data_IF_023956366763
#
_entry.id   IF_023956366763
#
_cell.length_a   1.000
_cell.length_b   1.000
_cell.length_c   1.000
_cell.angle_alpha   90.00
_cell.angle_beta   90.00
_cell.angle_gamma   90.00
#
_symmetry.space_group_name_H-M   'P 1'
#
loop_
_entity.id
_entity.type
_entity.pdbx_description
1 polymer ?
#
# COMPACT_ATOMS: atom_id res chain seq x y z
N UNK A 1 1.04 1.88 16.45
CA UNK A 1 1.92 0.60 16.48
C UNK A 1 2.69 0.83 17.60
N UNK A 2 3.47 2.00 17.65
CA UNK A 2 4.21 2.24 18.89
C UNK A 2 3.56 1.47 20.31
N UNK A 3 2.45 3.04 20.52
CA UNK A 3 1.67 2.83 22.00
C UNK A 3 1.70 1.04 22.05
N UNK A 4 1.11 0.65 21.37
CA UNK A 4 0.60 -0.72 21.02
C UNK A 4 1.45 -1.53 21.47
N UNK A 5 2.60 -2.14 20.35
CA UNK A 5 4.02 -2.65 21.08
C UNK A 5 4.50 -2.66 22.64
N UNK A 6 4.54 -1.34 22.75
CA UNK A 6 5.30 -0.61 24.48
C UNK A 6 4.28 -1.64 24.79
N UNK A 7 3.26 -1.85 25.02
CA UNK A 7 1.93 -2.11 25.94
C UNK A 7 1.28 -0.39 26.89
N UNK A 8 1.16 0.62 26.28
CA UNK A 8 1.10 1.60 26.52
C UNK A 8 -0.46 1.95 26.53
N UNK A 9 -1.26 2.69 26.75
CA UNK A 9 -2.40 3.14 27.15
C UNK A 9 -3.04 4.78 26.95
N UNK A 10 -1.18 4.93 26.31
CA UNK A 10 -1.47 6.49 25.67
C UNK A 10 -0.32 6.64 24.34
N UNK A 11 -0.61 7.75 23.54
CA UNK A 11 -0.33 8.20 22.46
C UNK A 11 0.85 9.04 22.86
N UNK A 12 2.01 9.30 22.54
CA UNK A 12 2.85 10.59 22.20
C UNK A 12 2.89 10.82 21.02
N UNK A 13 2.15 12.03 21.15
CA UNK A 13 1.85 12.35 20.25
C UNK A 13 3.64 12.85 18.95
N UNK A 14 3.12 12.88 17.64
CA UNK A 14 4.21 13.00 16.70
C UNK A 14 3.52 14.01 15.99
N UNK A 15 4.89 14.59 15.24
CA UNK A 15 4.91 15.41 13.84
C UNK A 15 4.54 14.50 12.74
N UNK A 16 3.51 14.03 11.93
CA UNK A 16 2.86 12.88 10.96
C UNK A 16 4.23 13.40 9.68
N UNK A 17 4.96 12.77 9.04
CA UNK A 17 5.24 12.86 7.82
C UNK A 17 5.48 11.62 7.26
N UNK A 18 4.08 11.21 6.45
CA UNK A 18 3.84 10.46 5.35
C UNK A 18 3.55 11.36 4.04
N UNK A 19 3.29 10.33 2.92
CA UNK A 19 2.19 10.47 1.50
C UNK A 19 1.16 10.09 2.02
N UNK A 20 0.67 9.66 2.81
CA UNK A 20 -0.38 8.82 3.40
C UNK A 20 -1.62 10.18 4.21
N UNK A 21 -1.51 11.35 3.16
CA UNK A 21 -2.15 12.39 3.81
C UNK A 21 -3.12 12.15 4.47
N UNK A 22 -4.35 11.21 4.09
CA UNK A 22 -5.79 10.90 4.85
C UNK A 22 -5.80 10.33 6.53
N UNK A 23 -4.70 9.80 6.75
CA UNK A 23 -3.93 9.41 7.95
C UNK A 23 -3.06 9.74 8.31
N UNK A 24 -2.46 11.28 8.17
CA UNK A 24 -1.76 11.58 8.86
C UNK A 24 -1.62 12.36 10.10
N UNK A 25 -2.20 11.64 11.10
CA UNK A 25 -2.21 11.98 12.05
C UNK A 25 -1.46 11.86 13.34
N UNK A 26 -0.93 13.12 13.96
CA UNK A 26 -0.11 12.62 15.25
C UNK A 26 -0.60 11.92 16.42
N UNK A 27 -1.37 12.45 16.63
CA UNK A 27 -2.26 12.58 18.02
C UNK A 27 -3.86 11.88 17.86
N UNK A 28 -4.15 10.98 17.26
CA UNK A 28 -5.32 10.31 16.89
C UNK A 28 -6.41 10.14 18.58
N UNK A 29 -7.72 11.32 18.40
CA UNK A 29 -8.13 11.20 19.49
C UNK A 29 -9.35 10.00 19.71
N UNK A 30 -9.23 9.08 18.79
CA UNK A 30 -9.64 7.52 19.37
C UNK A 30 -8.59 6.59 19.45
N UNK A 31 -7.39 6.94 19.48
CA UNK A 31 -6.24 6.18 19.46
C UNK A 31 -6.22 5.37 21.01
N UNK A 32 -6.66 5.51 22.00
CA UNK A 32 -6.38 4.94 23.35
C UNK A 32 -7.80 3.61 23.17
N UNK A 33 -8.86 4.27 22.17
CA UNK A 33 -10.14 3.06 22.03
C UNK A 33 -9.81 2.38 21.00
N UNK A 34 -8.63 2.71 19.79
CA UNK A 34 -7.90 1.56 18.97
C UNK A 34 -7.24 0.67 19.68
N UNK A 35 -6.53 0.89 20.35
CA UNK A 35 -5.87 0.48 21.59
C UNK A 35 -6.45 -0.93 22.40
N UNK A 36 -7.38 0.07 22.65
CA UNK A 36 -8.28 -0.74 23.70
C UNK A 36 -9.36 -2.31 22.84
N UNK A 37 -9.37 -1.96 22.13
CA UNK A 37 -10.23 -3.03 21.02
C UNK A 37 -9.25 -4.11 20.34
N UNK A 38 -7.97 -3.38 19.99
CA UNK A 38 -6.68 -4.71 19.47
C UNK A 38 -6.74 -5.78 20.22
N UNK A 39 -6.42 -4.89 21.95
CA UNK A 39 -6.19 -5.58 22.85
C UNK A 39 -6.96 -6.81 23.37
N UNK A 40 -8.08 -5.92 23.50
CA UNK A 40 -9.71 -7.27 24.01
C UNK A 40 -9.83 -7.92 22.85
N UNK A 41 -9.69 -7.90 21.37
CA UNK A 41 -9.86 -8.77 20.16
C UNK A 41 -8.53 -9.36 19.95
N UNK A 42 -7.52 -9.50 20.50
CA UNK A 42 -6.46 -10.31 20.65
C UNK A 42 -5.91 -9.92 18.82
N UNK A 43 -6.57 -8.66 18.20
CA UNK A 43 -5.90 -8.35 17.35
C UNK A 43 -4.65 -7.42 17.60
N UNK A 44 -4.30 -6.69 16.48
CA UNK A 44 -2.90 -6.37 16.10
C UNK A 44 -3.00 -4.78 15.54
N UNK A 45 -1.78 -4.21 15.94
CA UNK A 45 -1.49 -2.42 15.15
C UNK A 45 -0.55 -2.25 14.49
N UNK A 46 0.17 -2.13 13.48
CA UNK A 46 1.30 -2.19 12.56
C UNK A 46 1.29 -0.67 12.48
N UNK A 47 2.48 -0.86 11.60
CA UNK A 47 2.88 0.74 10.76
C UNK A 47 3.57 -0.27 9.85
N UNK A 48 3.38 1.05 8.53
CA UNK A 48 4.45 0.53 7.22
C UNK A 48 4.87 2.16 6.94
N UNK A 49 5.90 1.57 5.49
CA UNK A 49 7.00 2.73 5.67
C UNK A 49 5.86 3.00 3.94
N UNK A 50 6.35 4.62 3.65
CA UNK A 50 5.56 5.56 2.44
C UNK A 50 6.03 4.29 1.05
N UNK A 51 6.77 3.74 1.21
CA UNK A 51 7.76 2.90 -0.34
C UNK A 51 6.40 1.21 0.05
N UNK A 52 6.91 0.65 1.16
CA UNK A 52 5.13 -0.50 1.24
C UNK A 52 3.93 0.00 1.43
N UNK A 53 3.50 1.69 1.80
CA UNK A 53 2.27 1.75 0.77
C UNK A 53 1.91 2.02 -0.57
N UNK A 54 3.03 2.52 -1.23
CA UNK A 54 3.06 2.66 -2.77
C UNK A 54 2.74 0.76 -2.93
N UNK A 55 3.35 -0.10 -2.50
CA UNK A 55 3.68 -1.38 -3.22
C UNK A 55 2.49 -2.09 -2.25
N UNK A 56 1.75 -1.64 -1.40
CA UNK A 56 0.47 -1.78 -1.42
C UNK A 56 -0.50 -1.70 -2.50
N UNK A 57 -0.83 -0.07 -2.79
CA UNK A 57 -1.49 0.06 -3.77
C UNK A 57 -1.30 -0.41 -5.38
N UNK A 58 -0.33 -0.79 -5.58
CA UNK A 58 0.26 -1.90 -6.44
C UNK A 58 -0.08 -2.80 -6.69
N UNK A 59 0.08 -3.81 -5.63
CA UNK A 59 -0.27 -4.86 -4.93
C UNK A 59 -1.82 -5.08 -5.57
N UNK A 60 -2.44 -4.56 -4.48
CA UNK A 60 -4.50 -4.53 -4.77
C UNK A 60 -4.74 -3.96 -6.58
N UNK A 61 -3.71 -3.13 -6.96
CA UNK A 61 -4.19 -2.81 -8.55
C UNK A 61 -3.97 -3.70 -9.52
N UNK A 62 -3.19 -4.27 -9.23
CA UNK A 62 -2.57 -5.33 -10.20
C UNK A 62 -2.97 -6.80 -10.44
N UNK A 63 -3.26 -7.03 -8.76
CA UNK A 63 -3.61 -8.40 -8.44
C UNK A 63 -5.42 -8.68 -8.81
N UNK A 64 -6.29 -7.39 -7.91
CA UNK A 64 -7.59 -7.74 -8.00
C UNK A 64 -8.24 -6.36 -8.98
N UNK A 65 -7.80 -5.25 -10.14
CA UNK A 65 -8.11 -4.40 -10.29
C UNK A 65 -8.86 -3.60 -9.94
N UNK A 66 -8.49 -2.94 -8.21
CA UNK A 66 -8.71 -1.99 -7.44
C UNK A 66 -7.95 -1.15 -7.02
N UNK A 67 -8.29 0.08 -7.74
CA UNK A 67 -6.93 0.86 -7.08
C UNK A 67 -7.77 2.24 -6.10
N UNK A 68 -6.76 2.14 -5.19
CA UNK A 68 -6.98 2.37 -3.95
C UNK A 68 -6.01 3.63 -3.86
N UNK A 69 -6.90 4.70 -2.71
CA UNK A 69 -6.29 5.90 -2.23
C UNK A 69 -4.79 5.56 -0.80
N UNK A 70 -3.66 5.80 -0.73
CA UNK A 70 -2.73 5.67 0.08
C UNK A 70 -2.95 5.03 1.64
N UNK A 71 -4.34 5.29 1.66
CA UNK A 71 -4.82 5.04 3.16
C UNK A 71 -5.44 3.32 2.47
N UNK A 72 -5.87 3.05 1.57
CA UNK A 72 -6.04 1.78 1.23
C UNK A 72 -5.08 0.94 0.92
N UNK A 73 -3.78 1.72 0.57
CA UNK A 73 -2.20 1.08 0.51
C UNK A 73 -1.58 0.66 1.89
N UNK A 74 -1.77 1.24 2.70
CA UNK A 74 -1.37 1.51 4.12
C UNK A 74 -2.57 -0.02 4.78
N UNK A 75 -3.56 0.20 4.34
CA UNK A 75 -4.26 -1.40 4.87
C UNK A 75 -3.81 -2.79 4.03
N UNK A 76 -3.56 -2.67 2.89
CA UNK A 76 -3.56 -4.02 2.25
C UNK A 76 -1.78 -4.21 2.26
N UNK A 77 -0.83 -3.02 2.40
CA UNK A 77 0.38 -2.82 2.96
C UNK A 77 0.73 -4.12 4.53
N UNK A 78 -0.35 -3.40 5.72
CA UNK A 78 -0.19 -4.10 7.01
C UNK A 78 -0.65 -5.57 6.76
N UNK A 79 -1.69 -5.77 5.92
CA UNK A 79 -2.20 -7.18 5.47
C UNK A 79 -1.36 -8.10 5.25
N UNK A 80 -0.56 -7.75 3.99
CA UNK A 80 0.28 -8.37 3.59
C UNK A 80 1.18 -8.91 4.66
N UNK A 81 2.09 -8.10 5.54
CA UNK A 81 3.02 -8.02 6.13
C UNK A 81 2.39 -8.84 7.40
N UNK A 82 1.10 -8.59 7.92
CA UNK A 82 0.79 -9.71 8.95
C UNK A 82 -0.04 -11.27 8.51
N UNK A 83 -0.16 -11.41 7.20
CA UNK A 83 -0.12 -12.90 6.65
C UNK A 83 1.22 -13.29 6.45
N UNK A 84 2.27 -12.44 5.98
CA UNK A 84 3.14 -13.34 5.89
C UNK A 84 4.43 -13.87 7.59
N UNK A 85 3.54 -12.92 8.31
CA UNK A 85 4.17 -12.52 9.67
C UNK A 85 3.29 -14.33 10.57
N UNK A 86 2.38 -14.99 9.51
CA UNK A 86 1.58 -16.12 9.68
C UNK A 86 0.68 -15.51 11.00
N UNK A 87 0.23 -14.31 11.31
CA UNK A 87 -0.90 -13.49 12.37
C UNK A 87 -2.09 -13.41 11.66
N UNK A 88 -2.63 -13.50 10.30
CA UNK A 88 -3.95 -14.12 9.86
C UNK A 88 -3.46 -15.40 9.41
N UNK A 89 -4.85 -16.40 9.69
CA UNK A 89 -4.89 -17.61 9.34
C UNK A 89 -5.04 -17.86 7.79
N UNK A 90 -4.37 -18.35 6.90
CA UNK A 90 -4.49 -18.07 5.60
C UNK A 90 -6.25 -18.79 4.79
N UNK A 91 -7.07 -19.95 6.21
CA UNK A 91 -8.04 -20.23 5.99
C UNK A 91 -9.19 -19.30 6.03
N UNK A 92 -9.14 -18.29 7.11
CA UNK A 92 -10.14 -17.27 7.36
C UNK A 92 -10.57 -16.33 7.04
N UNK A 93 -11.55 -16.07 6.72
CA UNK A 93 -12.61 -14.77 6.14
C UNK A 93 -12.30 -13.34 6.84
N UNK A 94 -10.91 -12.57 5.68
CA UNK A 94 -10.34 -11.77 5.92
C UNK A 94 -11.13 -10.33 5.17
N UNK A 95 -11.60 -9.14 5.74
CA UNK A 95 -12.57 -8.32 5.28
C UNK A 95 -11.46 -6.98 4.76
N UNK A 96 -10.96 -6.79 4.48
CA UNK A 96 -10.02 -5.50 4.26
C UNK A 96 -10.93 -4.02 3.67
N UNK A 97 -11.03 -2.80 4.39
CA UNK A 97 -11.33 -2.18 4.79
C UNK A 97 -10.67 -0.83 3.83
N UNK A 98 -11.68 -0.88 2.25
CA UNK A 98 -10.99 0.14 1.30
C UNK A 98 -11.51 1.46 1.62
N UNK A 99 -11.07 2.14 2.38
CA UNK A 99 -11.95 3.55 3.10
C UNK A 99 -11.88 4.69 1.74
N UNK A 100 -11.16 4.41 0.60
CA UNK A 100 -11.28 5.62 -0.87
C UNK A 100 -10.67 4.82 -1.71
N UNK A 101 -10.63 6.15 -2.71
CA UNK A 101 -10.92 5.62 -4.15
C UNK A 101 -9.08 6.55 -4.51
N UNK A 102 -8.66 5.49 -5.36
CA UNK A 102 -7.07 5.98 -5.77
C UNK A 102 -7.20 7.16 -6.47
N UNK A 103 -8.20 7.66 -7.40
CA UNK A 103 -7.96 8.80 -8.01
C UNK A 103 -8.17 10.32 -7.05
N UNK A 104 -8.20 10.34 -5.81
CA UNK A 104 -7.87 11.11 -4.47
C UNK A 104 -5.76 11.82 -4.53
N UNK A 105 -5.50 10.62 -5.04
CA UNK A 105 -4.35 10.43 -4.68
C UNK A 105 -3.05 9.82 -5.82
N UNK A 106 -3.50 10.10 -6.72
CA UNK A 106 -2.45 9.80 -7.81
C UNK A 106 -1.21 10.13 -7.93
N UNK A 107 -0.67 11.15 -7.63
CA UNK A 107 0.44 11.81 -7.36
C UNK A 107 1.56 10.58 -6.81
N UNK A 108 0.97 9.92 -5.76
CA UNK A 108 1.39 9.36 -4.46
C UNK A 108 2.27 7.47 -5.53
N UNK A 109 1.34 7.51 -6.83
CA UNK A 109 1.94 6.59 -7.59
C UNK A 109 2.65 6.87 -8.91
N UNK A 110 2.94 8.03 -9.57
CA UNK A 110 3.44 8.60 -10.61
C UNK A 110 4.53 8.55 -10.46
N UNK A 111 5.41 8.45 -10.09
CA UNK A 111 6.93 8.43 -9.98
C UNK A 111 7.34 6.77 -9.75
N UNK A 112 6.21 5.62 -9.65
CA UNK A 112 6.54 4.56 -8.89
C UNK A 112 6.23 3.26 -10.10
N UNK A 113 5.22 3.91 -11.35
CA UNK A 113 4.37 3.03 -12.38
C UNK A 113 5.28 3.53 -13.54
N UNK A 114 5.52 2.26 -14.61
CA UNK A 114 6.49 2.49 -15.69
C UNK A 114 5.99 3.86 -16.54
N UNK A 115 6.74 4.31 -17.86
CA UNK A 115 6.15 5.50 -18.61
C UNK A 115 5.75 4.59 -19.90
N UNK A 116 4.26 5.21 -20.34
CA UNK A 116 3.89 4.40 -21.80
C UNK A 116 4.96 4.30 -23.19
N UNK A 117 5.13 3.24 -23.27
CA UNK A 117 5.70 3.38 -24.76
C UNK A 117 5.16 4.40 -25.80
N UNK A 118 5.80 5.34 -26.06
CA UNK A 118 5.85 5.82 -27.28
C UNK A 118 5.76 5.58 -28.51
N UNK A 119 5.05 5.52 -29.38
CA UNK A 119 5.42 5.12 -31.04
C UNK A 119 4.40 5.65 -31.91
N UNK A 120 4.81 5.62 -33.03
CA UNK A 120 4.40 6.10 -34.28
C UNK A 120 2.77 5.78 -34.11
N UNK A 121 2.24 5.97 -34.94
CA UNK A 121 0.71 5.42 -35.33
C UNK A 121 0.45 4.62 -36.52
N UNK A 122 1.34 3.21 -36.05
CA UNK A 122 1.81 2.60 -37.39
C UNK A 122 1.39 1.07 -36.56
N UNK A 123 1.04 0.24 -37.25
CA UNK A 123 0.44 -1.29 -36.83
C UNK A 123 2.26 -2.01 -36.36
N UNK A 124 2.99 -2.11 -37.13
CA UNK A 124 4.35 -2.08 -37.41
C UNK A 124 5.49 -1.78 -35.96
N UNK A 125 5.35 -0.23 -35.68
CA UNK A 125 5.56 0.17 -34.33
C UNK A 125 4.69 -0.22 -32.89
N UNK A 126 3.52 -0.23 -33.20
CA UNK A 126 3.05 -1.18 -32.39
C UNK A 126 3.54 -2.68 -31.80
N UNK A 127 3.24 -3.41 -32.85
CA UNK A 127 3.95 -4.85 -33.07
C UNK A 127 5.77 -4.53 -31.98
N UNK A 128 6.38 -4.01 -32.32
CA UNK A 128 8.03 -3.77 -31.90
C UNK A 128 7.10 -3.59 -30.49
N UNK A 129 6.70 -2.57 -30.51
CA UNK A 129 6.74 -2.12 -28.57
C UNK A 129 6.28 -3.19 -27.71
N UNK A 130 4.59 -3.49 -28.58
CA UNK A 130 4.68 -5.18 -27.99
C UNK A 130 5.34 -6.41 -27.38
N UNK A 131 5.79 -6.48 -28.18
CA UNK A 131 7.52 -7.63 -28.43
C UNK A 131 8.59 -7.05 -27.25
N UNK A 132 8.55 -6.21 -27.37
CA UNK A 132 9.44 -5.51 -26.31
C UNK A 132 8.58 -5.36 -24.95
N UNK A 133 7.25 -5.12 -24.23
CA UNK A 133 7.10 -5.22 -23.38
C UNK A 133 6.93 -6.56 -22.88
N UNK A 134 6.66 -7.16 -23.70
CA UNK A 134 6.41 -8.71 -23.05
C UNK A 134 7.68 -9.66 -23.11
N UNK A 135 8.73 -8.73 -23.22
CA UNK A 135 10.39 -9.23 -23.03
C UNK A 135 10.69 -8.39 -21.74
N UNK A 136 10.42 -7.48 -21.38
CA UNK A 136 10.24 -6.72 -19.87
C UNK A 136 9.88 -7.32 -18.43
N UNK A 137 8.61 -7.92 -19.09
CA UNK A 137 7.67 -8.83 -18.04
C UNK A 137 8.29 -9.90 -17.56
N UNK A 138 9.26 -10.30 -17.56
CA UNK A 138 10.20 -11.53 -17.46
C UNK A 138 11.42 -11.22 -16.48
N UNK A 139 11.61 -9.92 -16.50
CA UNK A 139 13.11 -9.73 -15.82
C UNK A 139 12.73 -8.85 -14.35
N UNK A 140 12.83 -9.26 -13.10
CA UNK A 140 12.29 -8.54 -12.07
C UNK A 140 12.84 -6.95 -11.61
N UNK A 141 12.34 -6.79 -11.31
CA UNK A 141 12.16 -4.82 -11.69
C UNK A 141 13.83 -4.08 -11.24
N UNK A 142 14.78 -4.01 -11.71
CA UNK A 142 15.95 -3.56 -11.88
C UNK A 142 16.35 -1.82 -12.11
N UNK A 143 16.61 -1.01 -11.53
CA UNK A 143 16.43 0.52 -11.66
C UNK A 143 17.55 0.39 -13.51
N UNK A 144 17.38 1.10 -14.75
CA UNK A 144 17.84 1.45 -15.24
C UNK A 144 18.56 2.85 -14.72
N UNK A 145 19.87 2.81 -14.67
CA UNK A 145 20.67 4.08 -14.05
C UNK A 145 21.02 4.09 -15.36
N UNK A 146 20.25 5.15 -16.23
CA UNK A 146 21.48 6.06 -17.49
C UNK A 146 22.23 6.62 -17.65
#
# INVERSE_FOLDING_TARGET
AQAFREGRDFINPVKPNTIAKSIAIGNPADGIYALEVARKTNGNIESVTDAEVIEGMKLLAETEGIFTETAGGTTIAVLKKLAEAGKIDPEETTVAYITGNGLKTQEAVQGYIGEPLTIDAKLDSFERAWERAQTLERLDWEQVLV
#
